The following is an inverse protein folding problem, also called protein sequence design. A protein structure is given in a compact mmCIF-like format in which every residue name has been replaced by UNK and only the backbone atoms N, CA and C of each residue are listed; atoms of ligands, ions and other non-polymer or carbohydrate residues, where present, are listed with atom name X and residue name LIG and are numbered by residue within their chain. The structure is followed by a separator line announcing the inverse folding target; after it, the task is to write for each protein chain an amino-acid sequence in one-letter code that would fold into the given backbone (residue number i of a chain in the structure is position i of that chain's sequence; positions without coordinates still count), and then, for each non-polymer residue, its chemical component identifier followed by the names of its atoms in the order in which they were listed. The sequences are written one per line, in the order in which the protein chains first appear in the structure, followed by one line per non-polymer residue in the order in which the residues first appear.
data_IF_067833523349
#
_entry.id   IF_067833523349
#
_cell.length_a   1.000
_cell.length_b   1.000
_cell.length_c   1.000
_cell.angle_alpha   90.00
_cell.angle_beta   90.00
_cell.angle_gamma   90.00
#
_symmetry.space_group_name_H-M   'P 1'
#
loop_
_entity.id
_entity.type
_entity.pdbx_description
1 polymer ?
#
# COMPACT_ATOMS: atom_id res chain seq x y z
N UNK A 1 16.54 -53.80 -14.02
CA UNK A 1 15.77 -53.09 -14.19
C UNK A 1 14.79 -51.74 -13.70
N UNK A 2 15.59 -51.74 -11.70
CA UNK A 2 14.53 -50.95 -11.17
C UNK A 2 15.09 -49.11 -10.90
N UNK A 3 16.31 -48.91 -11.11
CA UNK A 3 16.78 -47.07 -10.77
C UNK A 3 16.36 -46.61 -11.96
N UNK A 4 16.50 -46.91 -13.10
CA UNK A 4 15.42 -45.64 -13.65
C UNK A 4 13.99 -45.14 -13.69
N UNK A 5 13.22 -46.35 -13.36
CA UNK A 5 11.95 -45.82 -12.82
C UNK A 5 12.36 -45.49 -11.94
N UNK A 6 12.83 -45.65 -10.51
CA UNK A 6 12.76 -45.03 -9.34
C UNK A 6 13.20 -43.61 -9.80
N UNK A 7 14.27 -42.86 -10.43
CA UNK A 7 14.66 -41.98 -10.54
C UNK A 7 13.54 -41.28 -11.63
N UNK A 8 12.92 -41.70 -12.58
CA UNK A 8 11.63 -41.10 -13.19
C UNK A 8 10.89 -40.64 -11.84
N UNK A 9 10.38 -41.66 -11.29
CA UNK A 9 9.14 -41.27 -10.05
C UNK A 9 9.41 -40.31 -9.10
N UNK A 10 11.06 -39.87 -8.58
CA UNK A 10 11.42 -39.52 -7.98
C UNK A 10 11.69 -37.66 -8.44
N UNK A 11 12.04 -37.68 -9.55
CA UNK A 11 12.29 -36.63 -10.70
C UNK A 11 10.34 -35.69 -10.76
N UNK A 12 9.21 -37.02 -11.01
CA UNK A 12 8.40 -36.40 -11.09
C UNK A 12 7.38 -35.83 -9.73
N UNK A 13 7.90 -36.33 -8.73
CA UNK A 13 7.59 -36.14 -7.30
C UNK A 13 8.28 -34.98 -7.11
N UNK A 14 9.61 -34.40 -7.38
CA UNK A 14 10.42 -32.99 -7.63
C UNK A 14 9.74 -32.28 -8.46
N UNK A 15 9.45 -32.34 -9.51
CA UNK A 15 8.65 -30.91 -10.65
C UNK A 15 7.23 -31.05 -9.94
N UNK A 16 6.40 -32.03 -9.58
CA UNK A 16 4.99 -31.55 -8.31
C UNK A 16 5.56 -30.32 -7.57
N UNK A 17 5.94 -31.08 -6.47
CA UNK A 17 6.89 -30.05 -5.26
C UNK A 17 6.71 -28.72 -6.06
N UNK A 18 7.58 -28.54 -6.72
CA UNK A 18 8.07 -27.41 -7.29
C UNK A 18 6.74 -26.59 -8.18
N UNK A 19 5.85 -27.31 -8.68
CA UNK A 19 4.97 -26.41 -9.20
C UNK A 19 4.14 -25.88 -7.83
N UNK A 20 3.75 -26.96 -7.08
CA UNK A 20 3.01 -26.34 -5.34
C UNK A 20 4.20 -25.35 -4.88
N UNK A 21 5.39 -25.21 -4.75
CA UNK A 21 6.25 -24.14 -4.09
C UNK A 21 5.71 -22.89 -4.84
N UNK A 22 5.95 -22.94 -6.31
CA UNK A 22 5.37 -21.94 -6.97
C UNK A 22 4.26 -21.51 -7.04
N UNK A 23 3.08 -22.52 -6.77
CA UNK A 23 2.06 -21.95 -6.77
C UNK A 23 1.79 -21.06 -5.68
N UNK A 24 2.28 -21.62 -4.05
CA UNK A 24 2.25 -20.86 -2.94
C UNK A 24 2.81 -19.73 -2.89
N UNK A 25 4.01 -19.48 -3.58
CA UNK A 25 4.57 -18.35 -3.83
C UNK A 25 4.03 -17.33 -4.70
N UNK A 26 3.67 -17.71 -5.67
CA UNK A 26 2.54 -16.87 -7.02
C UNK A 26 1.38 -16.44 -6.03
N UNK A 27 0.80 -17.18 -5.10
CA UNK A 27 -0.59 -16.98 -4.78
C UNK A 27 -0.12 -16.08 -3.02
N UNK A 28 0.59 -16.30 -2.78
CA UNK A 28 0.90 -15.62 -1.46
C UNK A 28 1.36 -13.81 -2.07
N UNK A 29 2.11 -13.41 -3.29
CA UNK A 29 2.63 -12.42 -3.91
C UNK A 29 1.20 -11.48 -4.05
N UNK A 30 0.33 -12.61 -4.89
CA UNK A 30 -0.62 -11.67 -5.45
C UNK A 30 -1.86 -11.69 -4.20
N UNK A 31 -2.33 -12.44 -3.49
CA UNK A 31 -2.92 -12.09 -2.25
C UNK A 31 -2.43 -11.09 -2.04
N UNK A 32 -1.38 -10.43 -1.66
CA UNK A 32 -0.74 -9.59 -0.78
C UNK A 32 -1.35 -8.35 -1.78
N UNK A 33 -1.13 -8.10 -3.06
CA UNK A 33 -1.54 -6.94 -4.03
C UNK A 33 -3.35 -7.38 -3.37
N UNK A 34 -4.16 -7.94 -3.94
CA UNK A 34 -5.07 -7.64 -3.67
C UNK A 34 -5.61 -7.43 -2.43
N UNK A 35 -5.19 -8.03 -1.04
CA UNK A 35 -5.46 -7.42 -0.15
C UNK A 35 -5.59 -6.00 0.27
N UNK A 36 -4.16 -5.52 -0.24
CA UNK A 36 -4.03 -3.83 -0.61
C UNK A 36 -5.34 -3.27 -1.21
N UNK A 37 -5.44 -3.73 -2.30
CA UNK A 37 -6.18 -3.60 -3.17
C UNK A 37 -8.10 -3.46 -2.45
N UNK A 38 -7.76 -4.65 -1.88
CA UNK A 38 -8.89 -5.00 -1.12
C UNK A 38 -9.42 -3.51 0.35
N UNK A 39 -8.59 -3.95 0.77
CA UNK A 39 -8.39 -3.33 1.74
C UNK A 39 -8.72 -1.84 1.82
N UNK A 40 -8.02 -0.99 0.57
CA UNK A 40 -8.23 0.45 -0.13
C UNK A 40 -9.94 0.54 -0.39
N UNK A 41 -10.42 -0.66 -1.37
CA UNK A 41 -11.81 -0.34 -2.34
C UNK A 41 -12.71 -0.30 -1.36
N UNK A 42 -12.55 -1.57 0.03
CA UNK A 42 -13.43 -1.27 0.65
C UNK A 42 -13.29 0.10 1.74
N UNK A 43 -12.58 0.51 1.54
CA UNK A 43 -12.70 2.29 1.90
C UNK A 43 -14.00 2.95 1.32
N UNK A 44 -15.08 2.62 1.36
CA UNK A 44 -16.44 3.38 0.84
C UNK A 44 -16.39 4.71 0.44
N UNK A 45 -14.72 5.14 0.78
CA UNK A 45 -14.59 6.85 0.90
C UNK A 45 -14.22 7.02 -0.53
N UNK A 46 -13.17 6.62 -1.26
CA UNK A 46 -12.65 6.95 -2.80
C UNK A 46 -12.83 6.23 -3.56
N UNK A 47 -12.85 7.15 -5.01
CA UNK A 47 -13.20 6.59 -6.05
C UNK A 47 -11.25 6.35 -6.74
N UNK A 48 -11.02 4.94 -7.34
CA UNK A 48 -9.86 4.63 -7.85
C UNK A 48 -9.58 6.07 -9.31
N UNK A 49 -8.43 6.68 -8.93
CA UNK A 49 -7.94 7.75 -9.81
C UNK A 49 -6.90 7.20 -10.43
N UNK A 50 -6.41 7.74 -11.66
CA UNK A 50 -4.57 7.56 -12.22
C UNK A 50 -3.71 7.36 -11.17
N UNK A 51 -2.75 5.96 -11.17
CA UNK A 51 -1.87 5.74 -10.54
C UNK A 51 -0.60 6.04 -11.26
N UNK A 52 -0.16 7.48 -10.93
CA UNK A 52 0.82 8.17 -11.50
C UNK A 52 1.70 8.20 -10.39
N UNK A 53 2.10 8.44 -8.92
CA UNK A 53 2.82 8.06 -8.00
C UNK A 53 2.72 6.60 -7.74
N UNK A 54 1.95 5.64 -7.90
CA UNK A 54 2.57 4.39 -8.01
C UNK A 54 2.86 3.92 -9.33
N UNK A 55 3.23 4.62 -10.78
CA UNK A 55 3.93 4.52 -11.23
C UNK A 55 5.24 5.26 -11.22
N UNK A 56 5.61 5.82 -10.00
CA UNK A 56 6.37 6.44 -10.07
C UNK A 56 8.04 5.39 -9.73
N UNK A 57 9.02 5.65 -10.60
CA UNK A 57 10.12 4.87 -10.90
C UNK A 57 10.58 4.70 -9.53
N UNK A 58 10.84 5.77 -8.59
CA UNK A 58 11.40 5.69 -7.31
C UNK A 58 10.21 4.96 -6.29
N UNK A 59 9.38 4.51 -6.40
CA UNK A 59 8.14 3.40 -5.65
C UNK A 59 8.39 1.49 -6.18
N UNK A 60 8.47 1.98 -7.66
CA UNK A 60 8.79 0.75 -7.91
C UNK A 60 10.04 0.44 -7.65
N UNK A 61 11.22 1.33 -7.69
CA UNK A 61 12.83 0.65 -7.10
C UNK A 61 13.18 0.65 -5.74
N UNK A 62 11.60 0.99 -5.08
CA UNK A 62 11.78 0.57 -3.48
C UNK A 62 11.15 -0.01 -2.79
N UNK A 63 10.70 -1.20 -3.69
CA UNK A 63 9.15 -2.12 -3.64
C UNK A 63 8.12 -1.14 -2.77
N UNK A 64 7.96 -0.13 -3.23
CA UNK A 64 6.82 0.73 -2.38
C UNK A 64 5.47 0.15 -3.16
N UNK A 65 4.64 0.02 -2.55
CA UNK A 65 3.49 -0.49 -2.44
C UNK A 65 2.49 0.84 -2.52
N UNK A 66 1.85 1.41 -3.45
CA UNK A 66 0.90 2.80 -3.54
C UNK A 66 -0.87 2.46 -3.86
N UNK A 67 -1.20 2.90 -3.57
CA UNK A 67 -2.99 3.33 -3.76
C UNK A 67 -3.35 4.48 -4.18
N UNK A 68 -3.93 5.32 -5.29
CA UNK A 68 -4.07 6.61 -5.22
C UNK A 68 -5.73 6.16 -5.44
N UNK A 69 -6.92 7.17 -4.60
CA UNK A 69 -8.04 7.53 -4.57
C UNK A 69 -8.38 9.01 -5.04
N UNK A 70 -9.45 9.13 -4.86
CA UNK A 70 -9.62 10.97 -4.84
C UNK A 70 -11.12 10.61 -4.32
N UNK A 71 -11.57 12.08 -3.71
CA UNK A 71 -12.64 12.51 -2.46
C UNK A 71 -13.07 13.78 -3.32
N UNK A 72 -14.34 13.72 -4.07
CA UNK A 72 -15.29 14.59 -4.63
C UNK A 72 -15.02 15.98 -3.86
N UNK A 73 -14.50 16.82 -3.85
CA UNK A 73 -14.32 18.44 -3.28
C UNK A 73 -12.81 18.57 -2.33
N UNK A 74 -12.92 19.75 -1.60
CA UNK A 74 -11.79 20.16 -0.90
C UNK A 74 -12.05 19.28 0.41
N UNK A 75 -11.14 18.81 1.08
CA UNK A 75 -10.78 18.20 2.72
C UNK A 75 -10.62 19.27 3.09
N UNK A 76 -10.88 19.75 4.71
CA UNK A 76 -10.25 20.03 5.82
C UNK A 76 -9.66 19.31 6.45
N UNK A 77 -8.65 20.36 7.15
CA UNK A 77 -7.38 19.38 7.66
C UNK A 77 -8.55 18.47 8.71
N UNK A 78 -9.62 18.34 9.20
CA UNK A 78 -10.03 17.89 10.31
C UNK A 78 -10.74 16.52 9.52
N UNK A 79 -11.22 16.21 8.60
CA UNK A 79 -11.32 15.38 7.38
C UNK A 79 -10.69 14.64 6.82
N UNK A 80 -8.94 15.93 6.28
CA UNK A 80 -7.85 14.48 6.18
C UNK A 80 -7.24 13.77 7.26
N UNK A 81 -7.18 14.11 8.49
CA UNK A 81 -6.95 13.77 9.69
C UNK A 81 -7.65 12.43 9.64
N UNK A 82 -9.03 12.80 9.99
CA UNK A 82 -10.19 11.82 9.98
C UNK A 82 -10.21 10.29 8.59
N UNK A 83 -9.77 10.98 7.68
CA UNK A 83 -9.62 10.13 6.59
C UNK A 83 -8.42 9.24 6.60
N UNK A 84 -7.20 9.37 6.99
CA UNK A 84 -6.43 9.27 7.60
C UNK A 84 -6.26 7.64 8.39
N UNK A 85 -6.87 8.34 9.64
CA UNK A 85 -7.30 7.61 10.74
C UNK A 85 -7.94 6.42 10.40
N UNK A 86 -8.67 6.45 9.69
CA UNK A 86 -9.69 5.58 8.98
C UNK A 86 -8.92 4.36 8.20
N UNK A 87 -8.03 4.82 7.04
CA UNK A 87 -6.84 4.23 6.41
C UNK A 87 -6.16 3.10 6.91
N UNK A 88 -5.73 4.02 7.93
CA UNK A 88 -4.46 3.14 8.83
C UNK A 88 -5.06 1.88 9.86
N UNK A 89 -6.63 2.45 10.09
CA UNK A 89 -7.07 1.64 11.20
C UNK A 89 -7.49 0.34 10.23
N UNK A 90 -8.00 0.31 8.96
CA UNK A 90 -8.31 -0.19 8.15
C UNK A 90 -7.00 -1.38 8.10
N UNK A 91 -5.88 -1.61 7.83
CA UNK A 91 -5.16 -1.94 7.48
C UNK A 91 -4.29 -2.59 9.26
N UNK A 92 -5.19 -2.05 10.00
CA UNK A 92 -4.85 -2.79 11.54
C UNK A 92 -3.60 -1.73 12.57
N UNK A 93 -3.72 -0.63 12.03
CA UNK A 93 -2.16 0.17 12.14
C UNK A 93 -3.56 1.43 12.68
N UNK A 94 -2.23 2.31 13.29
CA UNK A 94 -2.85 3.89 13.68
C UNK A 94 -1.55 4.37 13.52
N UNK A 95 -2.04 6.36 13.66
CA UNK A 95 -1.43 7.59 12.97
C UNK A 95 0.24 7.74 14.25
N UNK A 96 1.12 7.87 13.56
CA UNK A 96 1.94 8.10 14.35
C UNK A 96 2.91 9.54 14.08
N UNK A 97 2.50 9.99 13.03
CA UNK A 97 3.22 11.19 12.70
C UNK A 97 2.42 11.77 11.79
N UNK A 98 2.09 13.38 12.10
CA UNK A 98 1.18 13.85 10.43
C UNK A 98 2.59 15.18 10.50
N UNK A 99 2.05 15.77 9.29
CA UNK A 99 2.45 17.28 8.93
C UNK A 99 1.22 18.21 9.41
N UNK A 100 1.59 18.42 11.17
CA UNK A 100 1.03 19.61 11.65
C UNK A 100 0.13 20.66 10.78
N UNK A 101 -0.97 20.53 9.88
CA UNK A 101 -1.65 21.46 9.67
C UNK A 101 -2.48 22.42 10.17
N UNK A 102 -1.31 24.02 9.95
CA UNK A 102 -1.93 24.70 10.39
C UNK A 102 -2.92 24.91 8.96
N UNK A 103 -4.40 25.16 9.20
CA UNK A 103 -5.49 24.82 8.69
C UNK A 103 -5.64 25.52 6.91
N UNK A 104 -4.59 25.85 6.17
CA UNK A 104 -4.55 26.50 5.07
C UNK A 104 -3.52 25.76 3.76
N UNK A 105 -2.85 24.54 4.33
CA UNK A 105 -1.93 23.64 3.46
C UNK A 105 -2.98 22.63 2.17
N UNK A 106 -3.18 23.20 1.13
CA UNK A 106 -3.57 22.22 0.13
C UNK A 106 -2.83 20.71 0.46
N UNK A 107 -2.27 20.58 1.16
CA UNK A 107 -1.07 19.40 1.30
C UNK A 107 -0.99 19.10 2.35
N UNK A 108 -1.83 17.96 3.02
CA UNK A 108 -1.52 17.45 4.14
C UNK A 108 -1.01 15.87 4.20
N UNK A 109 0.29 15.26 4.48
CA UNK A 109 0.66 13.80 5.19
C UNK A 109 0.20 13.20 6.47
N UNK A 110 0.42 11.97 6.81
CA UNK A 110 -0.06 11.58 7.64
C UNK A 110 0.60 10.39 7.69
N UNK A 111 1.51 9.88 8.65
CA UNK A 111 2.25 8.77 8.48
C UNK A 111 1.65 7.69 9.58
N UNK A 112 1.61 6.27 9.41
CA UNK A 112 1.02 5.09 10.37
C UNK A 112 1.91 4.19 10.49
N UNK A 113 1.61 3.32 11.22
CA UNK A 113 2.47 2.13 11.99
C UNK A 113 1.09 1.00 12.05
N UNK A 114 1.39 -0.59 11.36
CA UNK A 114 0.90 -1.25 11.60
C UNK A 114 1.84 -2.61 11.64
N UNK A 115 1.42 -3.87 12.47
CA UNK A 115 2.18 -4.97 12.98
C UNK A 115 1.75 -5.64 11.50
N UNK A 116 0.98 -5.40 10.72
CA UNK A 116 0.70 -5.85 9.38
C UNK A 116 1.61 -6.02 8.18
N UNK A 117 2.38 -5.28 8.44
CA UNK A 117 3.63 -5.20 7.23
C UNK A 117 4.89 -5.14 7.54
N UNK A 118 5.39 -6.15 6.70
CA UNK A 118 6.71 -6.90 7.05
C UNK A 118 7.76 -5.52 7.08
N UNK A 119 7.43 -4.64 6.23
CA UNK A 119 8.75 -3.73 5.92
C UNK A 119 8.22 -2.33 6.60
N UNK A 120 9.40 -1.79 7.09
CA UNK A 120 8.66 -0.45 8.19
C UNK A 120 9.89 0.18 8.24
N UNK A 121 10.02 1.68 8.55
CA UNK A 121 11.46 2.20 8.43
C UNK A 121 11.30 2.98 9.72
N UNK A 122 12.60 3.30 10.52
CA UNK A 122 12.38 3.95 11.69
C UNK A 122 13.09 5.84 11.11
N UNK A 123 12.07 6.34 11.72
CA UNK A 123 12.44 7.91 11.45
C UNK A 123 11.88 8.74 12.56
N UNK A 124 12.95 9.38 13.51
CA UNK A 124 12.81 10.23 14.53
C UNK A 124 12.81 9.76 15.39
N UNK A 125 12.88 8.30 16.03
CA UNK A 125 12.63 7.49 16.98
C UNK A 125 11.39 6.24 16.63
N UNK A 126 10.67 6.67 15.83
CA UNK A 126 9.17 6.29 15.61
C UNK A 126 9.56 4.68 14.51
N UNK A 127 8.49 3.95 14.26
CA UNK A 127 8.47 3.18 13.13
C UNK A 127 7.17 3.60 12.41
N UNK A 128 7.61 3.61 11.03
CA UNK A 128 6.43 3.96 9.97
C UNK A 128 6.55 2.82 9.14
N UNK A 129 5.49 2.53 8.32
CA UNK A 129 4.94 1.55 7.52
C UNK A 129 3.84 2.05 6.69
N UNK A 130 3.36 2.91 7.20
CA UNK A 130 2.25 3.40 6.17
C UNK A 130 2.55 5.21 6.00
N UNK A 131 1.82 5.63 4.82
CA UNK A 131 2.03 7.20 4.60
C UNK A 131 0.65 7.24 4.07
N UNK A 132 -0.43 8.20 4.38
CA UNK A 132 -1.82 8.72 3.29
C UNK A 132 -0.91 10.21 3.45
N UNK A 133 -1.28 10.79 1.77
CA UNK A 133 -1.11 12.37 1.34
C UNK A 133 -1.96 12.57 0.85
N UNK A 134 -2.54 14.15 1.00
CA UNK A 134 -3.27 14.48 0.37
C UNK A 134 -3.33 15.88 -0.17
N UNK A 135 -3.83 15.75 -1.54
CA UNK A 135 -3.59 17.17 -2.26
C UNK A 135 -4.62 17.57 -3.11
N UNK A 136 -5.22 19.03 -3.13
CA UNK A 136 -6.66 19.24 -3.47
C UNK A 136 -6.54 19.93 -4.62
N UNK A 137 -6.81 19.20 -5.95
CA UNK A 137 -6.90 19.72 -7.41
C UNK A 137 -8.12 20.62 -7.28
N UNK A 138 -7.35 21.93 -7.36
CA UNK A 138 -8.59 22.93 -7.64
C UNK A 138 -9.68 22.93 -8.98
N UNK A 139 -8.44 22.47 -10.34
CA UNK A 139 -8.89 22.95 -11.40
C UNK A 139 -10.52 21.28 -11.66
N UNK A 140 -10.30 20.89 -10.87
CA UNK A 140 -11.41 19.14 -10.84
C UNK A 140 -11.39 18.77 -9.84
N UNK A 141 -11.88 20.15 -8.96
CA UNK A 141 -12.13 20.48 -7.39
C UNK A 141 -12.44 18.66 -6.42
N UNK A 142 -11.65 18.25 -6.70
CA UNK A 142 -11.03 16.72 -6.42
C UNK A 142 -9.91 16.93 -5.12
N UNK A 143 -9.87 16.08 -4.27
CA UNK A 143 -8.84 15.73 -3.28
C UNK A 143 -8.48 14.56 -3.87
N UNK A 144 -7.17 14.45 -4.11
CA UNK A 144 -6.57 13.35 -4.17
C UNK A 144 -5.74 12.86 -2.92
N UNK A 145 -5.84 11.48 -2.86
CA UNK A 145 -5.17 10.92 -1.95
C UNK A 145 -4.58 9.77 -2.28
N UNK A 146 -3.25 9.37 -1.66
CA UNK A 146 -2.06 8.68 -2.06
C UNK A 146 -1.74 8.12 -0.75
N UNK A 147 -2.41 6.65 -0.70
CA UNK A 147 -1.83 5.74 0.62
C UNK A 147 -0.69 4.87 -0.02
N UNK A 148 0.17 4.23 0.43
CA UNK A 148 1.76 3.64 0.45
C UNK A 148 2.25 3.21 1.49
N UNK A 149 2.75 2.01 1.20
CA UNK A 149 4.16 0.79 2.46
C UNK A 149 5.26 0.70 1.61
N UNK A 150 6.29 0.93 2.63
CA UNK A 150 6.72 1.83 3.67
C UNK A 150 6.89 3.62 3.90
N UNK A 151 6.73 3.94 2.77
CA UNK A 151 7.13 4.98 2.30
C UNK A 151 6.90 5.70 1.10
N UNK A 152 6.10 6.30 0.55
CA UNK A 152 5.84 6.87 -0.89
C UNK A 152 6.67 7.99 -0.95
N UNK A 153 7.43 7.67 -2.20
CA UNK A 153 7.84 8.75 -2.80
C UNK A 153 7.59 9.26 -4.27
N UNK A 154 7.11 10.15 -4.16
CA UNK A 154 6.64 10.96 -5.26
C UNK A 154 6.61 12.46 -4.95
N UNK A 155 6.47 13.20 -6.16
CA UNK A 155 6.16 14.42 -6.15
C UNK A 155 4.56 14.55 -5.57
N UNK A 156 4.05 15.43 -5.11
CA UNK A 156 2.26 15.54 -4.53
C UNK A 156 1.97 17.16 -5.28
#
# INVERSE_FOLDING_TARGET
MGKKKFFAAAFAAFVLWAIVILQTVLTRWYVSQTAFEQAFAKSDIMKASTQEAAADIRNINSDNRVMEGVVNGRLNASEQQTMADKLFRQFGGGEVMNSNSDSSSDYYVAYGYTSGFESSKKVNGRRINMMAAFSYDEKKDVTKVVFGTPLINSDF
#
